data_IF_911016775589
#
_entry.id   IF_911016775589
#
_cell.length_a   1.000
_cell.length_b   1.000
_cell.length_c   1.000
_cell.angle_alpha   90.00
_cell.angle_beta   90.00
_cell.angle_gamma   90.00
#
_symmetry.space_group_name_H-M   'P 1'
#
loop_
_entity.id
_entity.type
_entity.pdbx_description
1 polymer ?
#
# COMPACT_ATOMS: atom_id res chain seq x y z
N UNK A 1 26.06 18.19 -52.67
CA UNK A 1 26.10 19.45 -52.06
C UNK A 1 24.98 19.97 -51.21
N UNK A 2 24.29 19.24 -49.59
CA UNK A 2 23.68 20.08 -48.79
C UNK A 2 24.09 18.98 -47.28
N UNK A 3 24.65 19.66 -46.82
CA UNK A 3 24.76 19.46 -45.14
C UNK A 3 23.94 19.05 -44.18
N UNK A 4 23.63 17.68 -43.40
CA UNK A 4 22.82 17.58 -42.79
C UNK A 4 23.19 17.87 -41.48
N UNK A 5 22.86 18.68 -40.84
CA UNK A 5 23.06 19.24 -39.04
C UNK A 5 22.07 18.60 -38.71
N UNK A 6 22.15 17.05 -37.94
CA UNK A 6 21.88 16.96 -36.55
C UNK A 6 21.59 17.10 -35.42
N UNK A 7 21.01 17.98 -34.98
CA UNK A 7 21.12 18.17 -33.69
C UNK A 7 20.53 17.35 -32.58
N UNK A 8 21.76 16.96 -31.88
CA UNK A 8 21.33 15.83 -30.88
C UNK A 8 20.96 16.84 -29.76
N UNK A 9 19.41 16.64 -29.24
CA UNK A 9 19.37 17.60 -28.09
C UNK A 9 19.23 16.23 -27.10
N UNK A 10 20.32 16.20 -26.07
CA UNK A 10 20.47 15.86 -25.02
C UNK A 10 19.80 16.53 -23.77
N UNK A 11 18.29 15.97 -23.62
CA UNK A 11 18.25 16.37 -21.96
C UNK A 11 18.20 15.46 -21.78
N UNK A 12 19.27 16.49 -20.48
CA UNK A 12 19.67 16.15 -19.29
C UNK A 12 18.72 15.83 -18.40
N UNK A 13 18.28 15.01 -17.73
CA UNK A 13 17.23 14.92 -16.80
C UNK A 13 17.79 15.01 -15.40
N UNK A 14 18.03 15.67 -14.82
CA UNK A 14 18.90 15.74 -13.22
C UNK A 14 17.41 15.45 -12.49
N UNK A 15 17.81 13.56 -12.06
CA UNK A 15 17.27 13.62 -11.30
C UNK A 15 17.81 14.34 -9.97
N UNK A 16 16.59 15.50 -8.95
CA UNK A 16 17.06 16.22 -7.92
C UNK A 16 16.61 14.85 -7.14
N UNK A 17 17.39 14.18 -6.61
CA UNK A 17 17.13 12.92 -5.29
C UNK A 17 16.78 14.33 -4.29
N UNK A 18 15.93 14.73 -4.17
CA UNK A 18 15.60 15.61 -2.90
C UNK A 18 15.21 14.44 -1.87
N UNK A 19 16.34 14.21 -1.19
CA UNK A 19 16.34 13.66 0.36
C UNK A 19 15.21 14.18 0.70
N UNK A 20 14.49 13.63 1.62
CA UNK A 20 13.66 14.35 2.33
C UNK A 20 14.14 14.82 3.32
N UNK A 21 14.34 15.84 3.77
CA UNK A 21 15.17 17.03 4.88
C UNK A 21 14.41 17.03 5.59
N UNK A 22 14.18 16.48 7.07
CA UNK A 22 13.02 16.99 7.65
C UNK A 22 12.86 18.11 7.99
N UNK A 23 14.09 19.52 8.09
CA UNK A 23 13.93 20.66 8.43
C UNK A 23 14.74 21.34 7.47
N UNK A 24 14.46 22.61 6.69
CA UNK A 24 15.03 23.51 5.78
C UNK A 24 15.82 24.44 7.04
N UNK A 25 16.78 25.15 6.49
CA UNK A 25 17.92 26.23 7.89
C UNK A 25 16.63 27.13 8.39
N UNK A 26 15.86 27.73 7.76
CA UNK A 26 15.27 28.85 8.17
C UNK A 26 14.12 27.82 8.89
N UNK A 27 13.79 26.93 8.94
CA UNK A 27 12.50 25.91 9.87
C UNK A 27 13.66 26.42 10.87
N UNK A 28 14.61 25.41 11.30
CA UNK A 28 15.48 25.26 12.32
C UNK A 28 15.97 26.36 12.74
N UNK A 29 15.93 27.86 12.67
CA UNK A 29 16.76 29.05 13.01
C UNK A 29 15.40 29.59 13.99
N UNK A 30 13.96 29.17 13.07
CA UNK A 30 12.42 29.74 13.85
C UNK A 30 11.64 28.94 14.37
N UNK A 31 12.20 27.50 14.52
CA UNK A 31 10.85 26.60 15.25
C UNK A 31 10.95 26.96 16.88
N UNK A 32 10.06 26.36 16.85
CA UNK A 32 9.58 25.82 18.34
C UNK A 32 9.63 24.71 18.40
N UNK A 33 10.86 24.39 19.40
CA UNK A 33 10.79 23.15 19.18
C UNK A 33 9.67 21.99 20.49
N UNK A 34 9.15 22.83 21.05
CA UNK A 34 7.77 22.17 21.91
C UNK A 34 7.09 22.07 20.75
N UNK A 35 6.41 23.26 20.48
CA UNK A 35 6.00 22.50 19.06
C UNK A 35 5.87 21.77 17.86
N UNK A 36 7.08 21.76 18.07
CA UNK A 36 7.40 20.09 16.98
C UNK A 36 7.42 19.30 17.34
N UNK A 37 7.96 19.08 18.93
CA UNK A 37 8.10 17.56 19.69
C UNK A 37 6.60 17.24 19.81
N UNK A 38 5.68 17.94 19.69
CA UNK A 38 3.94 17.64 19.77
C UNK A 38 3.57 17.35 18.71
N UNK A 39 3.54 18.01 17.47
CA UNK A 39 3.23 17.23 16.31
C UNK A 39 3.81 15.70 16.05
N UNK A 40 5.31 15.33 16.27
CA UNK A 40 5.95 14.60 16.14
C UNK A 40 5.65 13.37 16.97
N UNK A 41 5.03 13.75 18.38
CA UNK A 41 4.47 12.95 19.35
C UNK A 41 2.85 12.76 18.71
N UNK A 42 2.03 13.45 18.38
CA UNK A 42 1.26 13.52 17.85
C UNK A 42 0.43 12.47 16.95
N UNK A 43 1.49 12.45 16.09
CA UNK A 43 1.70 11.64 14.92
C UNK A 43 2.54 10.15 15.21
N UNK A 44 2.77 9.74 16.39
CA UNK A 44 3.06 8.43 16.95
C UNK A 44 4.60 8.33 16.06
N UNK A 45 5.70 9.40 16.03
CA UNK A 45 7.32 8.87 15.54
C UNK A 45 7.67 8.37 16.70
N UNK A 46 9.02 7.81 16.63
CA UNK A 46 9.78 7.01 17.44
C UNK A 46 10.65 8.07 17.91
N UNK A 47 11.71 8.29 19.27
CA UNK A 47 12.70 8.81 19.50
C UNK A 47 13.79 9.29 18.23
N UNK A 48 13.73 8.51 17.78
CA UNK A 48 14.71 8.71 16.59
C UNK A 48 14.56 9.82 15.71
N UNK A 49 13.31 10.21 15.85
CA UNK A 49 12.99 11.63 14.92
C UNK A 49 13.55 13.10 14.77
N UNK A 50 13.71 12.96 16.55
CA UNK A 50 14.43 13.71 17.05
C UNK A 50 16.28 14.10 16.68
N UNK A 51 16.66 12.55 16.28
CA UNK A 51 17.96 12.51 15.70
C UNK A 51 18.38 12.72 14.17
N UNK A 52 17.14 12.95 13.33
CA UNK A 52 17.02 13.83 12.27
C UNK A 52 17.06 14.84 12.02
N UNK A 53 15.92 15.48 13.19
CA UNK A 53 15.87 16.66 13.19
C UNK A 53 17.14 17.50 13.70
N UNK A 54 18.00 16.84 14.57
CA UNK A 54 19.30 17.41 14.80
C UNK A 54 20.17 17.77 13.84
N UNK A 55 20.40 16.24 12.55
CA UNK A 55 20.79 15.90 12.02
C UNK A 55 20.85 17.01 9.99
N UNK A 56 19.79 17.44 10.23
CA UNK A 56 19.03 18.18 9.57
C UNK A 56 19.85 19.69 9.48
N UNK A 57 19.36 20.17 11.17
CA UNK A 57 19.62 21.38 12.11
C UNK A 57 21.42 21.18 12.02
N UNK A 58 22.25 20.69 12.22
CA UNK A 58 23.39 20.72 11.99
C UNK A 58 24.12 21.48 11.38
N UNK A 59 23.71 21.18 10.32
CA UNK A 59 24.20 22.10 8.68
C UNK A 59 24.18 23.40 8.32
N UNK A 60 23.16 23.68 9.45
CA UNK A 60 22.70 25.10 9.45
C UNK A 60 23.41 25.88 11.01
N UNK A 61 24.02 24.94 11.93
CA UNK A 61 24.85 25.29 12.99
C UNK A 61 23.75 25.62 13.74
N UNK A 62 22.11 24.96 13.85
CA UNK A 62 21.69 24.96 14.86
C UNK A 62 21.68 23.94 15.67
N UNK A 63 21.50 23.75 17.00
CA UNK A 63 20.67 22.92 17.98
C UNK A 63 19.68 22.66 17.99
N UNK A 64 18.78 21.52 18.58
CA UNK A 64 17.11 21.58 19.12
C UNK A 64 17.31 21.50 20.15
N UNK A 65 16.13 22.72 20.85
CA UNK A 65 16.14 22.58 22.42
C UNK A 65 15.46 21.28 22.28
N UNK A 66 16.35 20.56 23.61
CA UNK A 66 15.99 19.03 24.05
C UNK A 66 14.97 18.82 24.84
N UNK A 67 15.20 19.68 25.75
CA UNK A 67 14.40 20.14 26.76
C UNK A 67 12.84 20.57 26.02
N UNK A 68 12.62 21.36 25.38
CA UNK A 68 11.20 22.07 24.48
C UNK A 68 10.32 21.04 23.71
N UNK A 69 11.39 20.28 22.60
CA UNK A 69 11.24 19.25 22.43
C UNK A 69 10.42 18.13 22.97
N UNK A 70 10.87 17.23 24.13
CA UNK A 70 10.65 16.05 24.62
C UNK A 70 9.44 16.69 26.03
N UNK A 71 9.36 17.78 26.31
CA UNK A 71 7.89 18.57 26.89
C UNK A 71 6.49 18.48 25.50
N UNK A 72 7.22 18.69 24.78
CA UNK A 72 6.31 18.74 23.39
C UNK A 72 5.58 17.53 23.33
N UNK A 73 6.55 16.33 22.65
CA UNK A 73 6.30 15.23 22.61
C UNK A 73 5.87 14.07 23.60
N UNK A 74 6.08 14.55 25.03
CA UNK A 74 4.93 13.90 25.59
C UNK A 74 3.78 14.34 25.71
N UNK A 75 3.48 15.49 25.53
CA UNK A 75 2.12 16.33 25.64
C UNK A 75 1.35 15.50 24.46
N UNK A 76 2.18 15.18 22.97
CA UNK A 76 1.48 14.70 21.97
C UNK A 76 1.33 13.44 21.62
N UNK A 77 1.88 12.61 22.49
CA UNK A 77 1.93 11.11 22.66
C UNK A 77 0.47 11.01 23.41
N UNK A 78 0.27 11.58 24.25
CA UNK A 78 -0.89 11.67 24.90
C UNK A 78 -2.13 11.63 24.22
N UNK A 79 -2.05 12.93 22.80
CA UNK A 79 -3.03 12.59 22.22
C UNK A 79 -3.19 10.95 21.52
N UNK A 80 -1.42 11.01 20.99
CA UNK A 80 -1.96 9.80 20.22
C UNK A 80 -2.25 8.44 20.63
N UNK A 81 -1.63 8.28 21.77
CA UNK A 81 -1.95 6.75 22.81
C UNK A 81 -3.21 6.43 23.10
N UNK A 82 -4.67 7.29 22.57
CA UNK A 82 -5.49 7.17 22.39
C UNK A 82 -6.04 5.43 22.20
N UNK A 83 -7.39 5.10 22.79
CA UNK A 83 -7.58 3.72 22.48
C UNK A 83 -8.14 3.82 20.81
N UNK A 84 -8.84 5.35 20.46
CA UNK A 84 -9.74 5.77 19.52
C UNK A 84 -8.63 5.88 18.21
N UNK A 85 -7.27 5.97 18.84
CA UNK A 85 -6.29 6.43 17.82
C UNK A 85 -5.76 5.14 17.46
N UNK A 86 -5.55 4.23 18.61
CA UNK A 86 -5.30 2.95 18.65
C UNK A 86 -5.71 2.10 17.38
N UNK A 87 -7.68 1.80 17.54
CA UNK A 87 -7.82 1.64 16.83
C UNK A 87 -8.25 1.68 14.57
N UNK A 88 -7.85 3.66 14.89
CA UNK A 88 -7.88 4.33 13.70
C UNK A 88 -6.42 3.74 13.00
N UNK A 89 -5.54 3.90 13.62
CA UNK A 89 -3.87 3.29 13.18
C UNK A 89 -4.38 1.28 12.68
N UNK A 90 -5.01 0.90 13.64
CA UNK A 90 -4.98 -0.58 12.70
C UNK A 90 -5.85 -0.16 12.04
N UNK A 91 -6.93 -0.03 11.87
CA UNK A 91 -8.12 -0.41 10.87
C UNK A 91 -7.81 0.23 9.56
N UNK A 92 -6.46 0.89 9.39
CA UNK A 92 -5.55 1.49 8.39
C UNK A 92 -4.17 0.94 8.31
N UNK A 93 -4.10 -0.89 8.51
CA UNK A 93 -2.71 -1.06 8.64
C UNK A 93 -1.72 -0.43 8.92
N UNK A 94 -2.03 0.71 9.85
CA UNK A 94 -0.27 1.39 10.12
C UNK A 94 0.14 0.98 11.61
N UNK A 95 1.51 0.59 10.96
CA UNK A 95 2.29 0.07 12.01
C UNK A 95 2.50 1.14 13.80
N UNK A 96 2.87 0.26 14.46
CA UNK A 96 3.12 1.35 15.66
C UNK A 96 4.01 0.70 16.71
N UNK A 97 4.95 2.01 16.82
CA UNK A 97 6.54 1.93 16.92
C UNK A 97 6.35 1.88 18.49
N UNK A 98 5.92 1.50 19.42
CA UNK A 98 6.22 1.30 20.60
C UNK A 98 6.20 2.45 21.94
N UNK A 99 5.28 3.84 21.13
CA UNK A 99 5.51 5.25 21.78
C UNK A 99 5.05 5.27 23.12
N UNK A 100 3.98 4.77 23.30
CA UNK A 100 2.80 4.92 24.32
C UNK A 100 3.61 4.48 25.76
N UNK A 101 3.45 5.26 26.88
CA UNK A 101 3.96 4.73 28.27
C UNK A 101 3.00 3.95 28.82
N UNK A 102 3.45 2.94 29.66
CA UNK A 102 3.34 1.38 29.81
C UNK A 102 1.84 2.02 30.25
N UNK A 103 1.03 2.75 30.86
CA UNK A 103 -0.25 3.00 31.30
C UNK A 103 -1.30 3.65 30.44
N UNK A 104 -1.09 3.81 29.24
CA UNK A 104 -1.67 4.44 27.90
C UNK A 104 -1.67 3.03 27.06
N UNK A 105 -0.31 2.31 27.09
CA UNK A 105 -0.07 1.59 25.85
C UNK A 105 -1.13 -0.08 26.02
N UNK A 106 -1.54 -0.27 26.72
CA UNK A 106 -2.44 -1.91 27.19
C UNK A 106 -3.79 -0.91 26.54
N UNK A 107 -4.82 -0.47 26.84
CA UNK A 107 -5.89 0.19 26.30
C UNK A 107 -5.68 0.56 24.85
N UNK A 108 -4.62 1.12 24.64
CA UNK A 108 -4.34 1.37 22.83
C UNK A 108 -4.08 0.30 21.93
N UNK A 109 -2.76 -0.57 22.95
CA UNK A 109 -2.79 -2.00 21.51
C UNK A 109 -4.18 -2.67 22.07
N UNK A 110 -4.63 -2.79 22.59
CA UNK A 110 -5.77 -3.17 22.82
C UNK A 110 -7.13 -2.56 21.32
N UNK A 111 -7.12 -1.85 21.11
CA UNK A 111 -7.86 -1.00 20.50
C UNK A 111 -7.19 -1.12 19.09
N UNK A 112 -5.65 -1.23 19.15
CA UNK A 112 -4.99 -1.23 17.73
C UNK A 112 -5.35 -2.40 17.20
N UNK A 113 -5.34 -3.09 18.21
CA UNK A 113 -5.60 -4.86 18.17
C UNK A 113 -6.51 -5.36 17.08
N UNK A 114 -7.97 -4.78 17.55
CA UNK A 114 -9.24 -4.75 16.89
C UNK A 114 -9.25 -3.88 15.62
N UNK A 115 -8.90 -2.66 15.27
CA UNK A 115 -8.49 -2.16 14.13
C UNK A 115 -7.98 -2.91 13.11
N UNK A 116 -6.90 -3.45 13.78
CA UNK A 116 -6.33 -4.22 12.89
C UNK A 116 -6.85 -5.69 12.08
N UNK A 117 -7.40 -6.18 13.24
CA UNK A 117 -8.21 -7.21 12.77
C UNK A 117 -9.29 -6.76 11.23
N UNK A 118 -9.83 -5.90 11.77
CA UNK A 118 -10.74 -5.67 11.06
C UNK A 118 -9.94 -4.92 9.08
N UNK A 119 -8.60 -4.35 9.20
CA UNK A 119 -7.73 -4.79 8.20
C UNK A 119 -7.54 -5.45 7.17
N UNK A 120 -7.13 -6.16 8.45
CA UNK A 120 -7.03 -8.11 7.76
C UNK A 120 -8.06 -8.58 7.04
N UNK A 121 -9.29 -8.66 7.84
CA UNK A 121 -10.59 -8.91 7.34
C UNK A 121 -10.90 -8.04 5.73
N UNK A 122 -10.93 -6.72 5.76
CA UNK A 122 -10.95 -6.16 4.52
C UNK A 122 -9.68 -6.70 3.41
N UNK A 123 -8.84 -6.88 3.70
CA UNK A 123 -7.69 -7.13 2.87
C UNK A 123 -8.09 -8.39 2.44
N UNK A 124 -8.84 -9.51 2.88
CA UNK A 124 -8.82 -10.83 2.63
C UNK A 124 -10.29 -10.62 1.30
N UNK A 125 -11.36 -10.02 1.73
CA UNK A 125 -11.89 -9.76 0.45
C UNK A 125 -11.35 -8.86 -0.49
N UNK A 126 -10.45 -7.77 -0.17
CA UNK A 126 -9.97 -7.42 -1.68
C UNK A 126 -9.04 -8.20 -2.08
N UNK A 127 -7.85 -8.95 -1.85
CA UNK A 127 -7.45 -10.09 -2.47
C UNK A 127 -7.80 -11.37 -3.06
N UNK A 128 -9.23 -11.74 -2.34
CA UNK A 128 -10.58 -12.36 -3.21
C UNK A 128 -10.97 -11.47 -4.92
N UNK A 129 -11.62 -10.40 -4.39
CA UNK A 129 -11.75 -9.76 -5.55
C UNK A 129 -10.91 -9.00 -6.80
N UNK A 130 -9.82 -9.70 -6.30
CA UNK A 130 -8.58 -8.98 -7.23
C UNK A 130 -8.50 -9.72 -7.90
N UNK A 131 -8.00 -11.29 -7.32
CA UNK A 131 -8.03 -12.47 -8.22
C UNK A 131 -8.70 -12.36 -8.96
N UNK A 132 -9.97 -12.75 -8.57
CA UNK A 132 -11.45 -12.84 -9.32
C UNK A 132 -11.37 -12.01 -11.00
N UNK A 133 -10.90 -10.74 -10.52
CA UNK A 133 -11.34 -10.17 -11.60
C UNK A 133 -9.85 -10.13 -12.37
N UNK A 134 -8.79 -10.15 -11.96
CA UNK A 134 -7.33 -10.85 -12.42
C UNK A 134 -7.90 -12.69 -13.58
N UNK A 135 -8.08 -13.42 -13.04
CA UNK A 135 -8.68 -14.44 -13.55
C UNK A 135 -9.88 -14.24 -15.19
N UNK A 136 -10.51 -13.20 -14.77
CA UNK A 136 -11.79 -12.82 -15.60
C UNK A 136 -11.26 -12.06 -16.97
N UNK A 137 -9.75 -11.38 -16.56
CA UNK A 137 -9.51 -10.85 -17.97
C UNK A 137 -8.35 -11.44 -18.41
N UNK A 138 -8.04 -12.76 -17.85
CA UNK A 138 -7.00 -14.29 -18.68
C UNK A 138 -8.03 -14.80 -19.42
N UNK A 139 -9.17 -14.89 -19.10
CA UNK A 139 -10.44 -16.10 -19.47
C UNK A 139 -10.97 -15.04 -20.82
N UNK A 140 -11.22 -13.27 -20.84
CA UNK A 140 -11.49 -12.88 -21.69
C UNK A 140 -10.34 -12.92 -22.73
N UNK A 141 -9.41 -12.47 -22.53
CA UNK A 141 -8.27 -12.61 -23.43
C UNK A 141 -8.01 -14.20 -24.31
N UNK A 142 -8.04 -15.35 -22.98
CA UNK A 142 -8.12 -16.47 -24.28
C UNK A 142 -8.87 -16.69 -24.90
N UNK A 143 -10.09 -16.28 -25.11
CA UNK A 143 -10.90 -16.66 -25.39
C UNK A 143 -11.10 -15.72 -26.99
N UNK A 144 -10.41 -14.66 -26.79
CA UNK A 144 -10.21 -13.88 -27.67
C UNK A 144 -8.77 -14.47 -28.60
N UNK A 145 -8.03 -15.18 -28.26
CA UNK A 145 -6.60 -16.15 -28.88
C UNK A 145 -7.15 -17.03 -29.19
N UNK A 146 -8.57 -17.65 -28.87
CA UNK A 146 -9.13 -18.89 -29.27
C UNK A 146 -9.94 -18.12 -30.80
N UNK A 147 -10.96 -17.37 -30.50
CA UNK A 147 -11.36 -17.05 -31.62
C UNK A 147 -10.17 -16.72 -32.74
N UNK A 148 -9.58 -15.91 -32.94
CA UNK A 148 -8.06 -15.60 -33.82
C UNK A 148 -7.75 -16.89 -34.29
N UNK A 149 -7.41 -17.92 -33.24
CA UNK A 149 -6.44 -18.93 -33.46
C UNK A 149 -7.90 -20.18 -34.70
N UNK A 150 -8.99 -20.02 -33.88
CA UNK A 150 -9.81 -20.90 -35.09
C UNK A 150 -10.04 -19.99 -36.23
N UNK A 151 -9.90 -18.88 -36.72
CA UNK A 151 -9.28 -17.96 -38.02
C UNK A 151 -8.85 -18.45 -38.56
N UNK A 152 -7.77 -18.29 -37.97
CA UNK A 152 -6.05 -19.52 -38.85
C UNK A 152 -6.51 -20.18 -39.23
N UNK A 153 -7.03 -21.20 -38.39
CA UNK A 153 -7.20 -22.70 -38.77
C UNK A 153 -7.78 -23.37 -39.86
N UNK A 154 -8.90 -22.24 -40.15
CA UNK A 154 -10.02 -22.63 -40.85
C UNK A 154 -9.25 -21.82 -42.52
N UNK A 155 -8.10 -21.55 -42.69
CA UNK A 155 -7.76 -20.29 -43.45
C UNK A 155 -7.26 -20.52 -44.74
N UNK A 156 -7.40 -20.71 -45.87
CA UNK A 156 -6.83 -21.30 -47.12
C UNK A 156 -5.10 -21.64 -47.06
N UNK A 157 -4.77 -20.58 -46.52
CA UNK A 157 -3.07 -20.19 -46.40
C UNK A 157 -2.27 -21.20 -45.65
N UNK A 158 -3.07 -21.50 -44.48
CA UNK A 158 -2.48 -22.27 -43.21
C UNK A 158 -2.16 -23.71 -43.47
N UNK A 159 -0.80 -23.99 -43.75
CA UNK A 159 -0.09 -25.29 -43.18
C UNK A 159 -0.71 -26.05 -42.80
N UNK A 160 -0.76 -27.75 -43.63
CA UNK A 160 -0.70 -28.98 -42.28
C UNK A 160 -0.25 -28.81 -41.07
N UNK A 161 1.24 -28.37 -41.13
CA UNK A 161 2.21 -28.55 -40.05
C UNK A 161 1.52 -27.19 -39.01
N UNK A 162 0.94 -26.02 -39.38
CA UNK A 162 0.33 -24.98 -38.48
C UNK A 162 -0.99 -25.53 -37.99
N UNK A 163 -1.65 -25.93 -38.75
CA UNK A 163 -2.80 -26.30 -38.36
C UNK A 163 -2.54 -27.11 -36.94
N UNK A 164 -2.12 -28.34 -36.96
CA UNK A 164 -1.24 -29.05 -35.73
C UNK A 164 -1.24 -28.10 -35.02
N UNK A 165 0.00 -27.46 -35.16
CA UNK A 165 0.51 -26.93 -33.49
C UNK A 165 -0.88 -25.80 -33.41
N UNK A 166 -1.69 -24.91 -33.63
CA UNK A 166 -2.94 -23.77 -33.81
C UNK A 166 -3.68 -25.27 -32.77
N UNK A 167 -4.16 -26.15 -33.06
CA UNK A 167 -4.89 -27.29 -32.75
C UNK A 167 -4.53 -28.00 -31.35
N UNK A 168 -3.10 -27.80 -30.96
CA UNK A 168 -2.40 -27.88 -29.86
C UNK A 168 -2.75 -26.57 -28.79
N UNK A 169 -2.24 -25.42 -29.18
CA UNK A 169 -2.98 -24.49 -28.50
C UNK A 169 -3.92 -24.35 -28.39
N UNK A 170 -4.71 -24.33 -28.92
CA UNK A 170 -6.57 -24.51 -29.08
C UNK A 170 -7.00 -25.70 -27.61
N UNK A 171 -6.18 -26.15 -27.59
CA UNK A 171 -6.66 -27.44 -26.58
C UNK A 171 -5.66 -27.20 -24.96
N UNK A 172 -4.50 -26.42 -25.14
CA UNK A 172 -3.66 -25.82 -23.70
C UNK A 172 -5.11 -24.09 -23.51
N UNK A 173 -5.08 -23.64 -24.88
CA UNK A 173 -6.39 -22.55 -24.19
C UNK A 173 -7.47 -22.98 -23.22
N UNK A 174 -8.37 -24.03 -24.20
CA UNK A 174 -9.52 -23.97 -23.57
C UNK A 174 -8.90 -24.89 -22.34
N UNK A 175 -8.21 -25.84 -22.13
CA UNK A 175 -7.83 -26.27 -20.28
C UNK A 175 -7.34 -25.56 -19.22
N UNK A 176 -6.85 -24.48 -19.55
CA UNK A 176 -6.43 -23.78 -18.89
C UNK A 176 -7.60 -22.39 -18.59
N UNK A 177 -8.83 -21.94 -19.95
CA UNK A 177 -9.87 -21.33 -19.44
C UNK A 177 -11.06 -22.60 -18.73
N UNK A 178 -11.05 -23.69 -18.67
CA UNK A 178 -11.45 -24.47 -17.83
C UNK A 178 -11.03 -24.92 -16.26
N UNK A 179 -9.81 -24.40 -16.66
CA UNK A 179 -9.02 -23.84 -14.64
C UNK A 179 -9.56 -22.50 -13.73
N UNK A 180 -9.63 -21.76 -14.71
CA UNK A 180 -9.75 -20.22 -14.22
C UNK A 180 -11.40 -20.36 -14.12
N UNK A 181 -12.28 -20.81 -14.62
CA UNK A 181 -13.80 -20.49 -14.57
C UNK A 181 -13.65 -21.39 -13.02
N UNK A 182 -13.00 -22.47 -12.91
CA UNK A 182 -13.02 -23.50 -11.45
C UNK A 182 -12.86 -22.46 -10.61
N UNK A 183 -11.14 -21.75 -10.89
CA UNK A 183 -10.48 -21.01 -10.21
C UNK A 183 -11.45 -19.39 -9.29
N UNK A 184 -12.18 -19.03 -10.16
CA UNK A 184 -13.33 -17.87 -10.50
C UNK A 184 -14.67 -18.69 -9.05
N UNK A 185 -15.10 -19.91 -9.79
CA UNK A 185 -15.68 -20.09 -8.38
C UNK A 185 -15.75 -20.14 -7.01
N UNK A 186 -14.33 -20.87 -7.06
CA UNK A 186 -13.92 -20.97 -5.69
C UNK A 186 -13.59 -19.61 -5.13
N UNK A 187 -12.86 -18.70 -5.67
CA UNK A 187 -12.46 -17.35 -5.58
C UNK A 187 -14.01 -16.43 -4.46
N UNK A 188 -14.98 -17.03 -5.79
CA UNK A 188 -16.15 -16.08 -4.94
C UNK A 188 -16.86 -16.58 -4.33
N UNK A 189 -17.20 -18.02 -3.60
CA UNK A 189 -17.37 -18.56 -2.46
C UNK A 189 -16.64 -18.38 -1.46
N UNK A 190 -15.10 -17.86 -1.60
CA UNK A 190 -14.02 -17.27 -0.33
C UNK A 190 -14.53 -16.03 -0.43
N UNK A 191 -14.76 -15.00 -1.37
CA UNK A 191 -14.82 -13.65 -1.04
C UNK A 191 -16.26 -13.61 -0.10
N UNK A 192 -17.50 -14.14 -0.82
CA UNK A 192 -18.87 -14.20 0.26
C UNK A 192 -18.51 -14.70 1.59
N UNK A 193 -17.77 -15.83 2.03
CA UNK A 193 -17.35 -16.01 3.38
C UNK A 193 -16.54 -14.79 4.13
N UNK A 194 -15.37 -14.50 3.48
CA UNK A 194 -14.66 -12.96 3.71
C UNK A 194 -15.78 -11.75 4.13
N UNK A 195 -16.49 -11.26 3.42
CA UNK A 195 -17.39 -10.38 3.29
C UNK A 195 -18.74 -10.66 5.01
N UNK A 196 -19.28 -11.93 4.78
CA UNK A 196 -19.91 -12.42 6.38
C UNK A 196 -18.83 -11.78 7.02
N UNK A 197 -17.52 -12.32 6.93
CA UNK A 197 -17.06 -12.59 8.59
C UNK A 197 -16.81 -10.41 8.77
N UNK A 198 -16.46 -10.17 8.03
CA UNK A 198 -16.13 -9.03 7.82
C UNK A 198 -17.63 -8.09 8.73
N UNK A 199 -18.63 -8.48 7.99
CA UNK A 199 -20.09 -7.76 8.12
C UNK A 199 -20.02 -8.22 9.78
N UNK A 200 -20.16 -9.42 10.51
CA UNK A 200 -19.93 -10.04 11.35
C UNK A 200 -18.87 -9.37 12.56
N UNK A 201 -17.95 -8.94 12.16
CA UNK A 201 -17.12 -8.46 12.68
C UNK A 201 -17.11 -6.90 13.06
N UNK A 202 -17.85 -6.00 11.87
CA UNK A 202 -17.97 -4.74 12.46
C UNK A 202 -19.31 -4.08 12.88
N UNK A 203 -20.42 -5.44 12.73
CA UNK A 203 -21.32 -5.52 13.44
C UNK A 203 -20.92 -5.58 15.54
N UNK A 204 -20.23 -6.08 15.53
CA UNK A 204 -18.85 -6.43 16.66
C UNK A 204 -18.45 -5.40 17.43
N UNK A 205 -17.94 -4.93 16.93
CA UNK A 205 -17.30 -3.64 16.76
C UNK A 205 -18.09 -2.47 17.13
N UNK A 206 -19.17 -2.18 16.21
CA UNK A 206 -19.73 -0.95 16.51
C UNK A 206 -20.30 -0.82 17.81
N UNK A 207 -20.00 -1.69 18.76
CA UNK A 207 -20.62 -1.84 20.56
C UNK A 207 -19.87 -1.16 21.22
N UNK A 208 -18.29 -1.15 20.95
CA UNK A 208 -17.26 -0.72 21.59
C UNK A 208 -16.73 0.60 21.75
N UNK A 209 -17.22 1.50 20.58
CA UNK A 209 -17.30 3.04 20.96
C UNK A 209 -16.28 3.61 20.07
N UNK A 210 -15.42 2.80 19.56
CA UNK A 210 -13.73 2.87 19.00
C UNK A 210 -13.87 4.16 17.79
#
# INVERSE_FOLDING_TARGET
MYSKWAGILAVTVLLSLGGCATMSGDECVTSDWQLIGFEDGSRGYGAERLGEHRKACAKHGVTPDLQAYRAGREEGLRDFCQPSRGYNLGARGGHYNGVCSAEMEVEFLDAYRAGYHLHELQANVNSATYQINANRRELERNQDLIREKEALLIATETTVQDRILLLADLKDLSERNGQLETEILILVDDRARHEEQLANYQASVANFGY
#
